data_IF_214619939163
#
_entry.id   IF_214619939163
#
_cell.length_a   1.000
_cell.length_b   1.000
_cell.length_c   1.000
_cell.angle_alpha   90.00
_cell.angle_beta   90.00
_cell.angle_gamma   90.00
#
_symmetry.space_group_name_H-M   'P 1'
#
loop_
_entity.id
_entity.type
_entity.pdbx_description
1 polymer ?
#
# COMPACT_ATOMS: atom_id res chain seq x y z
N UNK A 1 -27.42 -7.63 0.58
CA UNK A 1 -26.29 -7.68 1.61
C UNK A 1 -24.94 -6.82 0.76
N UNK A 2 -24.76 -5.86 1.65
CA UNK A 2 -23.44 -4.72 1.06
C UNK A 2 -22.35 -5.49 1.32
N UNK A 3 -21.69 -6.05 0.42
CA UNK A 3 -20.33 -6.90 0.67
C UNK A 3 -19.38 -5.81 1.59
N UNK A 4 -19.35 -5.26 2.88
CA UNK A 4 -18.16 -4.67 3.67
C UNK A 4 -16.72 -4.97 2.66
N UNK A 5 -16.25 -3.61 1.86
CA UNK A 5 -15.52 -3.11 2.03
C UNK A 5 -14.27 -3.49 2.42
N UNK A 6 -13.20 -4.73 2.74
CA UNK A 6 -12.50 -4.78 3.47
C UNK A 6 -11.32 -3.79 3.70
N UNK A 7 -11.31 -3.23 4.25
CA UNK A 7 -10.45 -1.76 4.74
C UNK A 7 -9.08 -1.76 4.37
N UNK A 8 -8.35 -2.96 4.21
CA UNK A 8 -7.00 -2.79 3.49
C UNK A 8 -7.25 -2.69 1.94
N UNK A 9 -8.13 -2.59 1.25
CA UNK A 9 -8.36 -2.52 -0.19
C UNK A 9 -9.32 -0.85 -0.41
N UNK A 10 -9.77 -0.52 0.51
CA UNK A 10 -9.99 0.68 0.88
C UNK A 10 -9.08 1.73 0.91
N UNK A 11 -7.87 1.48 1.88
CA UNK A 11 -6.50 2.11 2.44
C UNK A 11 -5.68 2.07 0.93
N UNK A 12 -5.92 0.40 -0.06
CA UNK A 12 -4.74 0.30 -1.11
C UNK A 12 -5.20 1.45 -1.97
N UNK A 13 -6.72 1.68 -2.45
CA UNK A 13 -6.83 2.40 -3.62
C UNK A 13 -7.09 4.08 -2.76
N UNK A 14 -6.72 4.03 -1.29
CA UNK A 14 -6.53 5.75 -1.39
C UNK A 14 -5.21 5.81 -1.60
N UNK A 15 -3.95 5.32 -1.18
CA UNK A 15 -2.48 5.22 -1.42
C UNK A 15 -2.21 5.44 -2.83
N UNK A 16 -2.69 4.40 -3.65
CA UNK A 16 -3.17 4.83 -4.89
C UNK A 16 -3.69 6.19 -5.80
N UNK A 17 -4.67 6.50 -5.42
CA UNK A 17 -5.29 7.22 -5.76
C UNK A 17 -4.57 8.68 -5.28
N UNK A 18 -3.78 8.76 -4.17
CA UNK A 18 -3.30 10.19 -3.77
C UNK A 18 -2.04 10.04 -4.30
N UNK A 19 -1.36 9.07 -5.00
CA UNK A 19 0.02 8.39 -5.43
C UNK A 19 0.60 9.06 -6.92
N UNK A 20 -0.62 8.76 -7.33
CA UNK A 20 -0.92 9.52 -8.71
C UNK A 20 -0.81 11.23 -9.07
N UNK A 21 -1.99 11.58 -8.09
CA UNK A 21 -2.01 12.96 -8.12
C UNK A 21 -1.26 13.66 -7.28
N UNK A 22 0.00 13.00 -6.74
CA UNK A 22 0.67 14.15 -5.35
C UNK A 22 1.28 15.10 -6.76
N UNK A 23 1.95 15.74 -6.85
CA UNK A 23 2.89 17.03 -7.80
C UNK A 23 4.47 15.95 -7.21
N UNK A 24 4.57 15.26 -5.86
CA UNK A 24 5.81 14.38 -6.10
C UNK A 24 5.78 13.34 -6.33
N UNK A 25 6.60 12.61 -6.95
CA UNK A 25 6.60 11.49 -7.48
C UNK A 25 7.06 10.09 -6.22
N UNK A 26 7.98 11.10 -5.24
CA UNK A 26 8.84 10.34 -3.68
C UNK A 26 7.59 10.71 -2.71
N UNK A 27 6.89 9.63 -1.96
CA UNK A 27 6.54 9.56 -1.13
C UNK A 27 7.05 9.02 0.29
N UNK A 28 7.05 9.72 1.43
CA UNK A 28 7.28 9.08 2.28
C UNK A 28 5.83 8.43 3.24
N UNK A 29 6.44 6.98 3.42
CA UNK A 29 5.03 6.37 4.44
C UNK A 29 4.73 7.15 5.76
N UNK A 30 5.36 8.35 6.36
CA UNK A 30 4.76 9.25 7.51
C UNK A 30 4.08 10.40 6.37
N UNK A 31 4.08 11.02 5.20
CA UNK A 31 3.08 11.61 4.87
C UNK A 31 1.91 11.11 4.30
N UNK A 32 2.00 9.34 3.97
CA UNK A 32 0.78 8.85 3.92
C UNK A 32 -0.20 8.62 4.94
N UNK A 33 0.76 7.93 6.28
CA UNK A 33 0.09 8.36 7.84
C UNK A 33 -0.56 9.03 7.76
N UNK A 34 0.13 10.60 7.84
CA UNK A 34 -0.85 11.61 8.32
C UNK A 34 -2.07 12.43 7.75
N UNK A 35 -1.82 11.63 6.41
CA UNK A 35 -2.67 12.03 5.10
C UNK A 35 -4.36 11.28 5.22
N UNK A 36 -3.94 10.31 5.48
CA UNK A 36 -4.85 9.01 5.50
C UNK A 36 -5.59 8.51 7.06
N UNK A 37 -5.48 9.46 7.96
CA UNK A 37 -5.43 9.18 9.66
C UNK A 37 -5.20 8.12 10.37
N UNK A 38 -3.75 7.06 9.74
CA UNK A 38 -3.47 6.02 10.10
C UNK A 38 -2.43 6.16 11.11
N UNK A 39 -3.05 5.17 12.39
CA UNK A 39 -2.32 5.12 13.77
C UNK A 39 -0.23 5.24 13.82
N UNK A 40 -0.39 4.08 12.77
CA UNK A 40 1.05 3.68 12.52
C UNK A 40 1.36 3.69 10.51
N UNK A 41 2.54 3.80 10.48
CA UNK A 41 3.07 3.29 9.41
C UNK A 41 3.42 2.12 8.58
N UNK A 42 3.35 0.87 9.41
CA UNK A 42 3.38 -0.59 9.11
C UNK A 42 2.23 -0.89 8.22
N UNK A 43 0.60 0.01 8.44
CA UNK A 43 0.18 -0.81 7.22
C UNK A 43 0.28 -0.17 6.21
N UNK A 44 0.75 0.76 5.69
CA UNK A 44 1.06 1.45 4.74
C UNK A 44 2.34 0.42 3.71
N UNK A 45 2.94 0.49 4.81
CA UNK A 45 4.44 -0.44 4.23
C UNK A 45 3.63 -2.04 4.01
N UNK A 46 2.99 -2.65 4.54
CA UNK A 46 2.14 -3.64 4.08
C UNK A 46 1.37 -3.62 3.04
N UNK A 47 0.60 -2.94 2.84
CA UNK A 47 0.54 -2.46 1.20
C UNK A 47 1.28 -2.25 0.29
N UNK A 48 2.18 -1.53 -0.05
CA UNK A 48 3.20 -1.57 -0.75
C UNK A 48 3.89 -2.38 -0.61
N UNK A 49 3.61 -3.97 0.09
CA UNK A 49 4.40 -5.30 0.02
C UNK A 49 3.12 -5.86 -0.58
N UNK A 50 2.02 -5.94 -0.62
CA UNK A 50 1.17 -6.23 -0.63
C UNK A 50 0.75 -6.25 -2.74
N UNK A 51 0.86 -5.10 -3.13
CA UNK A 51 0.86 -4.85 -4.48
C UNK A 51 1.70 -3.81 -4.99
N UNK A 52 3.04 -5.16 -5.40
CA UNK A 52 4.54 -4.39 -6.17
C UNK A 52 4.59 -4.42 -7.59
N UNK A 53 2.49 -4.20 -8.06
CA UNK A 53 2.45 -3.98 -9.57
C UNK A 53 2.11 -2.42 -9.36
N UNK A 54 1.46 -1.92 -8.62
CA UNK A 54 1.42 -0.67 -8.49
C UNK A 54 2.79 0.25 -8.02
N UNK A 55 3.33 -0.16 -6.66
CA UNK A 55 4.09 0.16 -5.84
C UNK A 55 5.47 -0.08 -6.05
N UNK A 56 6.32 0.88 -6.06
CA UNK A 56 7.68 0.53 -5.84
C UNK A 56 8.60 0.70 -4.28
N UNK A 57 8.76 -0.55 -3.55
CA UNK A 57 9.60 -0.30 -2.37
C UNK A 57 10.94 0.57 -2.72
N UNK A 58 11.18 1.29 -1.78
CA UNK A 58 12.35 2.21 -2.09
C UNK A 58 12.70 2.79 -3.51
N UNK A 59 13.13 3.99 -3.08
CA UNK A 59 13.77 4.59 -4.72
C UNK A 59 15.50 4.38 -4.58
N UNK A 60 15.76 4.52 -5.75
CA UNK A 60 17.75 4.39 -5.92
C UNK A 60 17.88 5.37 -5.00
N UNK A 61 19.06 5.36 -4.35
CA UNK A 61 20.18 5.91 -3.28
C UNK A 61 20.36 7.35 -4.37
N UNK A 62 20.95 7.48 -5.25
CA UNK A 62 20.98 8.67 -6.20
C UNK A 62 20.23 9.47 -6.24
N UNK A 63 18.66 9.09 -6.32
CA UNK A 63 17.48 9.88 -6.64
C UNK A 63 16.82 9.94 -5.09
N UNK A 64 17.11 9.41 -4.22
CA UNK A 64 16.74 9.83 -2.80
C UNK A 64 18.25 11.22 -2.13
N UNK A 65 19.19 10.87 -2.52
CA UNK A 65 20.25 12.35 -2.32
C UNK A 65 20.04 12.89 -3.02
N UNK A 66 19.40 12.82 -4.53
CA UNK A 66 18.96 14.06 -5.32
C UNK A 66 17.82 15.04 -4.79
N UNK A 67 16.86 13.95 -4.21
CA UNK A 67 15.75 14.87 -3.62
C UNK A 67 16.11 15.31 -1.99
N UNK A 68 16.95 14.80 -1.48
CA UNK A 68 17.35 15.38 -0.14
C UNK A 68 18.08 16.58 -0.32
N UNK A 69 18.55 16.78 -1.41
CA UNK A 69 19.16 18.07 -2.03
C UNK A 69 18.29 18.91 -2.59
N UNK A 70 17.16 18.85 -3.03
CA UNK A 70 15.97 19.85 -3.51
C UNK A 70 15.45 20.04 -1.87
N UNK A 71 14.91 19.18 -0.93
CA UNK A 71 14.62 19.30 0.38
C UNK A 71 15.01 20.56 1.13
N UNK A 72 16.70 20.55 0.77
CA UNK A 72 17.39 21.49 1.51
C UNK A 72 17.49 22.70 1.13
N UNK A 73 17.16 23.08 0.17
CA UNK A 73 16.92 24.19 -0.72
C UNK A 73 15.78 24.24 -1.00
N UNK A 74 14.71 24.17 -0.02
CA UNK A 74 13.02 24.20 0.38
C UNK A 74 12.43 24.25 -0.80
N UNK A 75 12.59 23.40 -1.89
CA UNK A 75 12.30 22.64 -2.40
C UNK A 75 11.02 21.30 -2.83
N UNK A 76 10.22 20.92 -3.11
CA UNK A 76 10.07 19.53 -2.81
C UNK A 76 9.83 18.73 -2.04
N UNK A 77 9.65 19.48 -0.54
CA UNK A 77 9.54 19.16 0.67
C UNK A 77 8.32 18.64 1.22
N UNK A 78 7.59 17.27 1.77
CA UNK A 78 6.89 17.24 2.21
C UNK A 78 6.63 17.88 3.41
N UNK A 79 4.84 17.84 3.75
CA UNK A 79 4.30 18.96 4.38
C UNK A 79 5.47 19.00 6.17
N UNK A 80 5.06 17.36 6.38
CA UNK A 80 5.58 17.10 7.83
C UNK A 80 7.18 17.39 8.15
N UNK A 81 8.08 17.37 7.00
CA UNK A 81 9.48 18.00 7.31
C UNK A 81 9.03 19.45 7.12
N UNK A 82 8.08 20.00 6.33
CA UNK A 82 8.68 21.53 6.43
C UNK A 82 8.06 22.16 8.06
N UNK A 83 7.15 21.52 8.65
CA UNK A 83 6.59 21.71 10.00
C UNK A 83 7.71 21.44 11.21
N UNK A 84 8.60 20.50 10.96
CA UNK A 84 9.72 19.86 11.68
C UNK A 84 10.21 21.01 12.34
N UNK A 85 10.49 21.04 13.63
CA UNK A 85 11.59 21.64 14.37
C UNK A 85 13.07 22.08 13.67
N UNK A 86 13.15 20.61 13.09
CA UNK A 86 14.93 20.19 12.64
C UNK A 86 14.79 19.49 11.85
N UNK A 87 14.57 20.30 10.38
CA UNK A 87 14.16 20.08 9.22
C UNK A 87 15.40 19.04 8.76
N UNK A 88 16.52 20.15 9.05
CA UNK A 88 18.32 19.44 8.28
C UNK A 88 18.32 18.20 8.67
N UNK A 89 18.43 18.08 10.09
CA UNK A 89 18.39 16.64 10.83
C UNK A 89 17.40 15.57 10.19
N UNK A 90 15.93 15.88 10.35
CA UNK A 90 15.14 15.24 9.37
C UNK A 90 15.38 14.28 8.17
N UNK A 91 15.84 15.88 7.42
CA UNK A 91 16.35 15.30 5.95
C UNK A 91 17.32 14.79 5.79
N UNK A 92 18.63 14.50 6.53
CA UNK A 92 19.78 13.63 6.92
C UNK A 92 19.37 12.78 7.07
N UNK A 93 18.22 12.04 8.51
CA UNK A 93 17.79 10.91 8.55
C UNK A 93 16.88 9.81 7.80
N UNK A 94 16.73 11.02 6.93
CA UNK A 94 15.74 10.19 5.76
C UNK A 94 16.67 9.19 5.10
N UNK A 95 16.07 7.59 5.06
CA UNK A 95 16.86 6.84 4.16
C UNK A 95 15.75 5.91 3.19
N UNK A 96 16.51 5.13 2.39
CA UNK A 96 15.74 4.46 1.57
C UNK A 96 13.98 3.77 1.97
N UNK A 97 14.26 3.05 3.19
CA UNK A 97 12.86 2.56 4.25
C UNK A 97 11.75 3.38 4.47
N UNK A 98 12.39 4.97 4.35
CA UNK A 98 10.98 5.44 4.97
C UNK A 98 10.48 6.10 3.79
N UNK A 99 11.00 5.66 2.40
CA UNK A 99 10.47 6.25 1.17
C UNK A 99 9.63 5.12 0.19
N UNK A 100 8.42 5.01 -0.65
CA UNK A 100 8.06 4.40 -1.53
C UNK A 100 7.84 5.32 -2.60
N UNK A 101 7.19 4.75 -4.26
CA UNK A 101 6.79 5.40 -5.17
C UNK A 101 5.84 4.63 -5.67
N UNK A 102 4.89 5.09 -6.40
CA UNK A 102 4.06 4.87 -7.50
C UNK A 102 4.94 4.21 -8.83
N UNK A 103 4.47 3.11 -9.12
CA UNK A 103 5.72 1.86 -10.23
C UNK A 103 5.56 2.80 -11.50
N UNK A 104 4.54 3.83 -11.62
CA UNK A 104 5.05 4.93 -13.22
C UNK A 104 5.28 5.77 -13.16
N UNK A 105 6.07 6.06 -11.83
CA UNK A 105 6.82 7.58 -11.47
C UNK A 105 7.91 7.39 -11.37
N UNK A 106 8.76 6.66 -12.65
CA UNK A 106 9.72 6.12 -12.11
C UNK A 106 11.15 7.38 -11.76
N UNK A 107 10.81 8.51 -11.36
CA UNK A 107 11.81 9.66 -11.77
C UNK A 107 11.46 10.39 -10.93
N UNK A 108 12.38 11.64 -10.54
CA UNK A 108 12.25 12.71 -9.63
C UNK A 108 11.26 13.49 -10.42
N UNK A 109 11.60 13.79 -11.28
CA UNK A 109 10.61 14.70 -12.29
C UNK A 109 9.46 14.17 -12.86
N UNK A 110 8.52 12.94 -12.33
CA UNK A 110 7.98 11.86 -12.99
C UNK A 110 6.76 13.03 -13.22
N UNK A 111 6.28 13.37 -14.58
CA UNK A 111 5.10 13.74 -14.69
C UNK A 111 3.16 12.99 -13.45
N UNK A 112 2.55 13.72 -13.77
CA UNK A 112 1.62 12.80 -13.36
C UNK A 112 1.01 12.11 -14.28
N UNK A 113 0.84 10.73 -14.18
CA UNK A 113 -0.06 9.37 -14.76
C UNK A 113 -1.11 9.98 -15.32
N UNK A 114 -1.28 9.46 -16.31
CA UNK A 114 -2.27 9.63 -17.41
C UNK A 114 -3.76 9.06 -16.38
N UNK A 115 -4.95 9.09 -16.53
CA UNK A 115 -6.18 9.02 -15.93
C UNK A 115 -6.67 7.83 -16.08
N UNK A 116 -5.93 7.18 -17.41
CA UNK A 116 -6.06 5.66 -17.84
C UNK A 116 -5.47 4.69 -16.78
N UNK A 117 -4.43 5.26 -16.17
CA UNK A 117 -3.42 4.82 -15.02
C UNK A 117 -4.08 4.29 -13.77
N UNK A 118 -4.98 5.58 -13.61
CA UNK A 118 -5.00 5.92 -12.40
C UNK A 118 -6.60 4.43 -12.01
N UNK A 119 -7.48 4.44 -13.37
CA UNK A 119 -7.93 3.62 -13.41
C UNK A 119 -8.28 2.23 -13.38
N UNK A 120 -6.99 2.17 -14.48
CA UNK A 120 -6.34 0.73 -14.33
C UNK A 120 -5.99 0.06 -12.81
N UNK A 121 -5.50 1.47 -11.95
CA UNK A 121 -5.11 0.65 -10.65
C UNK A 121 -5.64 0.50 -9.65
N UNK A 122 -7.26 1.04 -10.13
CA UNK A 122 -8.06 1.13 -9.07
C UNK A 122 -9.07 -0.23 -9.63
N UNK A 123 -8.99 -0.62 -10.80
CA UNK A 123 -9.78 -2.23 -11.02
C UNK A 123 -8.64 -3.25 -10.53
N UNK A 124 -7.89 -2.98 -10.77
CA UNK A 124 -6.56 -4.01 -10.62
C UNK A 124 -6.26 -4.59 -8.62
N UNK A 125 -6.80 -3.38 -8.03
CA UNK A 125 -7.10 -3.70 -6.77
C UNK A 125 -8.59 -4.38 -6.26
N UNK A 126 -9.39 -3.78 -6.62
CA UNK A 126 -11.10 -4.49 -7.57
C UNK A 126 -10.98 -5.78 -7.44
N UNK A 127 -10.20 -6.52 -8.77
CA UNK A 127 -9.80 -8.00 -8.91
C UNK A 127 -9.30 -8.20 -8.30
N UNK A 128 -8.50 -7.77 -7.53
CA UNK A 128 -7.85 -8.34 -6.36
C UNK A 128 -8.57 -8.81 -5.38
N UNK A 129 -9.56 -8.28 -4.63
CA UNK A 129 -10.28 -8.18 -3.97
C UNK A 129 -11.93 -9.39 -4.09
N UNK A 130 -11.96 -9.71 -5.32
CA UNK A 130 -12.71 -10.54 -5.28
C UNK A 130 -12.44 -11.94 -5.89
N UNK A 131 -10.73 -12.02 -6.53
CA UNK A 131 -10.53 -13.37 -6.39
C UNK A 131 -10.15 -13.71 -4.65
N UNK A 132 -9.48 -12.40 -3.90
CA UNK A 132 -9.23 -13.16 -2.48
C UNK A 132 -10.60 -13.64 -2.10
N UNK A 133 -11.53 -13.24 -1.96
CA UNK A 133 -13.12 -13.55 -1.53
C UNK A 133 -13.31 -14.71 -1.69
N UNK A 134 -13.63 -14.97 -3.32
CA UNK A 134 -13.87 -16.20 -4.18
C UNK A 134 -12.80 -17.43 -3.19
N UNK A 135 -11.50 -17.16 -3.27
CA UNK A 135 -10.91 -18.20 -2.64
C UNK A 135 -10.80 -18.30 -1.25
N UNK A 136 -11.18 -17.35 -0.79
CA UNK A 136 -11.55 -17.70 0.87
C UNK A 136 -12.66 -18.49 1.25
N UNK A 137 -13.80 -18.27 0.34
CA UNK A 137 -15.44 -18.96 0.14
C UNK A 137 -15.00 -20.22 -0.31
N UNK A 138 -13.88 -20.92 -1.45
CA UNK A 138 -13.86 -22.21 -1.35
C UNK A 138 -12.73 -22.80 -0.23
N UNK A 139 -12.18 -22.41 0.30
CA UNK A 139 -11.35 -22.73 1.34
C UNK A 139 -12.65 -23.07 2.76
N UNK A 140 -13.12 -21.98 2.91
CA UNK A 140 -14.33 -21.95 3.88
C UNK A 140 -15.05 -23.70 3.26
N UNK A 141 -15.36 -23.68 2.48
CA UNK A 141 -16.55 -24.69 2.06
C UNK A 141 -15.81 -25.97 2.23
N UNK A 142 -14.24 -26.55 1.20
CA UNK A 142 -13.63 -27.06 1.87
C UNK A 142 -13.33 -27.91 3.46
N UNK A 143 -13.13 -26.70 4.21
CA UNK A 143 -12.95 -27.08 5.60
C UNK A 143 -14.06 -27.64 6.12
N UNK A 144 -15.31 -27.28 5.42
CA UNK A 144 -16.51 -27.43 6.03
C UNK A 144 -16.82 -28.77 5.78
N UNK A 145 -16.56 -29.44 4.46
CA UNK A 145 -16.64 -30.72 3.74
C UNK A 145 -15.88 -31.93 4.50
N UNK A 146 -14.52 -31.21 5.17
CA UNK A 146 -13.65 -32.49 5.49
C UNK A 146 -14.68 -32.28 6.88
N UNK A 147 -14.49 -31.71 7.59
CA UNK A 147 -15.46 -31.14 9.24
C UNK A 147 -16.36 -31.75 9.14
N UNK A 148 -17.75 -32.75 8.18
CA UNK A 148 -18.71 -33.16 7.99
C UNK A 148 -18.10 -34.56 7.93
N UNK A 149 -16.84 -35.00 6.91
CA UNK A 149 -16.34 -36.01 7.03
C UNK A 149 -15.79 -36.32 8.22
N UNK A 150 -15.13 -36.18 9.00
CA UNK A 150 -14.35 -36.35 9.94
C UNK A 150 -15.61 -36.94 11.23
N UNK A 151 -16.49 -35.83 11.46
CA UNK A 151 -17.83 -36.30 12.14
C UNK A 151 -18.43 -37.61 12.32
N UNK A 152 -18.63 -37.70 11.03
CA UNK A 152 -19.54 -39.11 9.96
C UNK A 152 -18.61 -40.15 10.57
N UNK A 153 -17.20 -40.54 10.28
CA UNK A 153 -16.41 -41.37 10.58
C UNK A 153 -15.96 -41.52 12.39
N UNK A 154 -16.29 -40.50 13.35
CA UNK A 154 -16.38 -40.52 14.52
C UNK A 154 -17.28 -41.06 15.00
N UNK A 155 -18.41 -40.87 14.49
CA UNK A 155 -19.92 -41.27 14.95
C UNK A 155 -20.11 -42.97 14.37
N UNK A 156 -19.28 -43.26 13.49
CA UNK A 156 -19.67 -45.16 13.18
C UNK A 156 -18.21 -45.43 14.68
N UNK A 157 -17.48 -45.23 14.59
CA UNK A 157 -16.01 -45.33 15.56
C UNK A 157 -17.15 -45.69 16.39
N UNK A 158 -17.67 -44.47 17.11
CA UNK A 158 -18.41 -44.47 18.93
C UNK A 158 -19.59 -45.37 18.65
N UNK A 159 -20.12 -45.68 17.53
CA UNK A 159 -21.48 -46.46 17.65
C UNK A 159 -21.38 -47.95 17.50
N UNK A 160 -19.87 -48.51 17.59
CA UNK A 160 -19.45 -49.87 17.21
C UNK A 160 -19.12 -50.40 18.92
#
# INVERSE_FOLDING_TARGET
MLMKINEKYKIATSIWVLSCTDKMPQITYRSMKERLSLDDDKTIKKIVNDFPELFQKHIPKKQLDAWKDEMRNKRRRPKWIAESKNQINVINQLSREHVFRNRFRNSLNADMPETYILNWGIEYIRDYYFTSVRTNEKRLNWVSTIGTLIIAILAIIFSN
#
